data_IF_434342332465
#
_entry.id   IF_434342332465
#
_cell.length_a   1.000
_cell.length_b   1.000
_cell.length_c   1.000
_cell.angle_alpha   90.00
_cell.angle_beta   90.00
_cell.angle_gamma   90.00
#
_symmetry.space_group_name_H-M   'P 1'
#
loop_
_entity.id
_entity.type
_entity.pdbx_description
1 polymer ?
#
# COMPACT_ATOMS: atom_id res chain seq x y z
N UNK A 1 -8.72 -20.71 5.84
CA UNK A 1 -9.38 -19.60 5.43
C UNK A 1 -8.41 -18.54 5.47
N UNK A 2 -8.01 -17.47 3.76
CA UNK A 2 -7.37 -16.58 3.24
C UNK A 2 -8.28 -15.54 3.80
N UNK A 3 -7.47 -14.75 5.04
CA UNK A 3 -7.93 -13.57 5.71
C UNK A 3 -8.07 -12.30 4.14
N UNK A 4 -9.01 -11.78 4.30
CA UNK A 4 -9.57 -10.77 3.52
C UNK A 4 -8.56 -9.37 3.41
N UNK A 5 -7.68 -9.28 2.52
CA UNK A 5 -6.58 -8.51 2.52
C UNK A 5 -7.61 -7.34 2.48
N UNK A 6 -8.03 -6.76 1.53
CA UNK A 6 -9.01 -5.56 1.32
C UNK A 6 -10.48 -5.67 1.16
N UNK A 7 -11.50 -4.79 1.16
CA UNK A 7 -12.64 -4.87 0.08
C UNK A 7 -12.72 -3.06 -0.74
N UNK A 8 -13.45 -3.34 -1.74
CA UNK A 8 -14.45 -2.09 -2.48
C UNK A 8 -15.15 -1.63 -1.40
N UNK A 9 -15.55 -0.17 -1.50
CA UNK A 9 -16.37 -0.01 -0.61
C UNK A 9 -17.50 0.99 -2.16
N UNK A 10 -19.05 0.67 -1.92
CA UNK A 10 -19.59 1.55 -2.64
C UNK A 10 -19.31 3.13 -2.48
N UNK A 11 -18.99 4.03 -4.01
CA UNK A 11 -18.89 5.37 -3.74
C UNK A 11 -18.82 5.62 -5.10
N UNK A 12 -19.94 6.89 -5.11
CA UNK A 12 -20.50 7.72 -6.32
C UNK A 12 -19.80 8.49 -7.42
N UNK A 13 -18.04 8.47 -7.41
CA UNK A 13 -17.17 8.95 -7.98
C UNK A 13 -15.90 8.50 -7.90
N UNK A 14 -14.93 8.54 -6.93
CA UNK A 14 -13.54 8.06 -6.49
C UNK A 14 -14.24 6.88 -5.90
N UNK A 15 -12.70 5.88 -6.07
CA UNK A 15 -12.22 4.66 -5.17
C UNK A 15 -12.56 4.58 -3.84
N UNK A 16 -13.07 4.29 -3.14
CA UNK A 16 -13.10 3.82 -1.54
C UNK A 16 -12.91 2.33 -1.46
N UNK A 17 -11.50 1.92 -0.57
CA UNK A 17 -11.51 0.92 0.16
C UNK A 17 -11.43 0.92 1.30
N UNK A 18 -11.24 -0.52 1.74
CA UNK A 18 -10.87 -0.56 3.69
C UNK A 18 -9.72 -1.76 3.37
N UNK A 19 -8.57 -1.62 3.56
CA UNK A 19 -7.30 -2.62 3.78
C UNK A 19 -7.82 -3.12 4.89
N UNK A 20 -7.16 -4.32 5.43
CA UNK A 20 -7.28 -5.00 6.61
C UNK A 20 -5.87 -5.99 6.98
N UNK A 21 -5.49 -6.27 8.28
CA UNK A 21 -4.39 -6.98 8.88
C UNK A 21 -4.33 -6.98 10.00
N UNK A 22 -3.48 -8.22 10.46
CA UNK A 22 -3.21 -8.64 11.86
C UNK A 22 -3.09 -7.68 12.70
N UNK A 23 -2.17 -7.02 11.83
CA UNK A 23 -1.26 -5.86 12.46
C UNK A 23 -1.48 -4.74 11.74
N UNK A 24 -1.10 -3.61 11.95
CA UNK A 24 -1.16 -1.89 11.07
C UNK A 24 -0.39 -2.19 9.89
N UNK A 25 0.87 -2.55 10.13
CA UNK A 25 2.04 -3.00 9.08
C UNK A 25 1.25 -3.92 8.46
N UNK A 26 1.02 -5.02 8.08
CA UNK A 26 -0.05 -5.42 7.16
C UNK A 26 -1.21 -4.89 6.23
N UNK A 27 -2.10 -4.15 7.91
CA UNK A 27 -3.16 -3.28 7.11
C UNK A 27 -2.46 -2.52 6.20
N UNK A 28 -1.66 -1.19 6.25
CA UNK A 28 -0.95 -0.46 5.63
C UNK A 28 -0.44 -1.13 4.62
N UNK A 29 0.02 -2.51 4.02
CA UNK A 29 0.87 -3.23 3.26
C UNK A 29 -0.10 -3.32 1.95
N UNK A 30 -1.43 -4.30 3.03
CA UNK A 30 -2.64 -4.44 2.01
C UNK A 30 -3.62 -3.10 1.28
N UNK A 31 -3.42 -1.89 1.67
CA UNK A 31 -3.62 -0.88 0.99
C UNK A 31 -2.79 -0.31 0.15
N UNK A 32 -1.65 -0.63 -0.32
CA UNK A 32 -0.82 -0.74 -1.48
C UNK A 32 -1.37 -1.82 -2.83
N UNK A 33 -1.79 -2.70 -2.27
CA UNK A 33 -2.96 -3.72 -2.96
C UNK A 33 -4.11 -3.48 -3.88
N UNK A 34 -4.84 -3.33 -2.52
CA UNK A 34 -6.08 -2.10 -2.80
C UNK A 34 -5.72 -1.15 -3.56
N UNK A 35 -4.99 -0.12 -3.61
CA UNK A 35 -4.70 1.08 -4.68
C UNK A 35 -4.47 0.03 -6.31
N UNK A 36 -3.21 -0.54 -6.32
CA UNK A 36 -2.73 -1.65 -7.46
C UNK A 36 -4.06 -1.97 -8.13
N UNK A 37 -4.76 -2.83 -7.63
CA UNK A 37 -6.28 -3.49 -8.01
C UNK A 37 -7.53 -2.85 -8.84
N UNK A 38 -6.90 -1.20 -8.41
CA UNK A 38 -7.67 -0.24 -9.05
C UNK A 38 -7.15 -0.36 -10.17
N UNK A 39 -6.30 -0.36 -10.77
CA UNK A 39 -5.30 -0.25 -12.10
C UNK A 39 -4.88 -1.32 -12.95
N UNK A 40 -4.67 -2.69 -12.03
CA UNK A 40 -4.41 -3.85 -12.72
C UNK A 40 -4.76 -5.42 -11.66
N UNK A 41 -4.46 -6.68 -12.11
CA UNK A 41 -4.85 -7.25 -11.17
C UNK A 41 -2.93 -7.86 -10.85
N UNK A 42 -3.22 -6.97 -9.36
CA UNK A 42 -1.66 -7.44 -9.12
C UNK A 42 -1.60 -9.11 -8.36
N UNK A 43 -1.74 -9.75 -8.86
CA UNK A 43 -1.86 -11.37 -8.48
C UNK A 43 -1.39 -12.24 -9.69
N UNK A 44 -1.53 -11.63 -10.56
CA UNK A 44 -0.98 -11.90 -12.21
C UNK A 44 0.55 -11.50 -12.66
N UNK A 45 1.11 -10.38 -11.45
CA UNK A 45 2.08 -9.81 -11.78
C UNK A 45 3.28 -10.93 -11.54
N UNK A 46 4.02 -11.28 -11.96
CA UNK A 46 5.50 -11.85 -11.89
C UNK A 46 6.85 -11.21 -11.02
N UNK A 47 7.08 -11.91 -10.20
CA UNK A 47 7.91 -11.30 -9.18
C UNK A 47 9.61 -10.97 -9.46
N UNK A 48 10.13 -10.17 -10.77
CA UNK A 48 10.95 -10.24 -11.20
C UNK A 48 12.25 -9.43 -10.18
N UNK A 49 11.39 -8.48 -9.62
CA UNK A 49 12.24 -7.08 -8.80
C UNK A 49 11.45 -6.95 -7.84
N UNK A 50 12.87 -6.63 -6.60
CA UNK A 50 12.42 -6.03 -5.65
C UNK A 50 12.50 -4.75 -5.29
N UNK A 51 11.89 -3.84 -5.13
CA UNK A 51 12.29 -2.39 -4.54
C UNK A 51 12.18 -1.91 -2.94
N UNK A 52 12.85 -1.42 -2.23
CA UNK A 52 12.77 -0.87 -1.21
C UNK A 52 11.82 0.34 -1.29
N UNK A 53 11.00 0.70 0.00
CA UNK A 53 10.52 1.78 -0.30
C UNK A 53 10.70 2.07 1.28
N UNK A 54 11.17 4.00 1.75
CA UNK A 54 11.40 4.52 2.73
C UNK A 54 10.09 5.70 2.84
N UNK A 55 9.50 5.75 3.95
CA UNK A 55 8.85 6.74 3.72
C UNK A 55 8.48 7.74 5.02
N UNK A 56 8.34 9.20 5.26
CA UNK A 56 8.09 9.54 6.37
C UNK A 56 6.71 10.33 6.61
N UNK A 57 6.14 10.50 7.64
CA UNK A 57 4.95 11.08 8.27
C UNK A 57 5.14 11.62 9.63
N UNK A 58 4.29 12.79 9.97
CA UNK A 58 4.34 13.35 10.87
C UNK A 58 3.30 12.29 11.95
N UNK A 59 2.34 11.90 11.32
CA UNK A 59 1.57 11.04 11.69
C UNK A 59 1.39 9.58 10.93
N UNK A 60 0.05 8.70 11.41
CA UNK A 60 0.13 8.24 10.93
C UNK A 60 -0.71 8.16 9.65
N UNK A 61 -1.32 9.34 9.13
CA UNK A 61 -2.39 9.56 8.29
C UNK A 61 -1.62 10.09 6.93
N UNK A 62 -0.81 10.59 7.30
CA UNK A 62 0.38 11.51 6.44
C UNK A 62 1.13 10.02 5.98
N UNK A 63 1.46 9.57 6.56
CA UNK A 63 2.42 8.27 6.52
C UNK A 63 2.18 7.06 5.22
N UNK A 64 0.41 6.94 5.52
CA UNK A 64 -0.15 6.36 4.99
C UNK A 64 -0.20 7.03 3.44
N UNK A 65 -0.62 8.38 3.38
CA UNK A 65 -0.68 9.28 2.26
C UNK A 65 0.08 9.20 1.39
N UNK A 66 1.55 9.50 1.65
CA UNK A 66 2.80 9.29 1.15
C UNK A 66 3.21 7.98 1.11
N UNK A 67 3.20 6.81 1.55
CA UNK A 67 3.15 5.46 1.10
C UNK A 67 2.50 5.44 -0.11
N UNK A 68 0.89 5.34 -0.16
CA UNK A 68 0.38 5.22 -1.80
C UNK A 68 1.00 5.76 -2.97
N UNK A 69 1.28 7.19 -2.30
CA UNK A 69 1.75 8.26 -3.63
C UNK A 69 2.95 7.93 -3.47
N UNK A 70 4.13 6.79 -3.04
CA UNK A 70 4.99 6.53 -3.55
C UNK A 70 4.53 5.49 -4.48
N UNK A 71 4.02 4.96 -4.01
CA UNK A 71 3.40 3.26 -5.15
C UNK A 71 2.92 4.30 -6.33
N UNK A 72 2.42 5.13 -6.53
CA UNK A 72 1.78 5.97 -7.58
C UNK A 72 2.99 6.13 -8.41
N UNK A 73 4.48 6.93 -7.60
CA UNK A 73 5.21 7.28 -8.02
C UNK A 73 6.30 5.90 -9.05
N UNK A 74 6.22 5.01 -7.97
CA UNK A 74 6.75 3.69 -8.78
C UNK A 74 6.33 3.27 -9.94
N UNK A 75 5.09 3.09 -10.56
CA UNK A 75 4.13 3.22 -11.35
C UNK A 75 4.43 3.92 -12.01
N UNK A 76 3.98 5.60 -12.11
CA UNK A 76 4.12 6.21 -13.09
C UNK A 76 5.53 6.84 -13.42
N UNK A 77 6.53 6.76 -13.04
CA UNK A 77 7.95 7.19 -13.04
C UNK A 77 9.05 6.13 -13.36
N UNK A 78 8.74 5.09 -12.54
CA UNK A 78 9.69 3.87 -12.45
C UNK A 78 9.14 2.66 -13.63
N UNK A 79 7.95 2.82 -13.96
CA UNK A 79 7.23 1.76 -14.78
C UNK A 79 6.98 0.26 -13.73
N UNK A 80 6.99 1.01 -12.50
CA UNK A 80 7.41 -0.55 -11.56
C UNK A 80 5.77 -1.07 -11.47
N UNK A 81 5.21 -2.47 -11.71
CA UNK A 81 4.05 -2.70 -11.49
C UNK A 81 4.04 -3.33 -10.10
N UNK A 82 3.08 -3.30 -9.26
CA UNK A 82 3.02 -4.04 -7.92
C UNK A 82 2.55 -5.43 -7.93
N UNK A 83 3.56 -6.80 -7.97
CA UNK A 83 2.88 -7.62 -7.35
C UNK A 83 2.74 -8.30 -6.06
N UNK A 84 3.67 -7.70 -5.17
CA UNK A 84 3.23 -8.49 -3.68
C UNK A 84 3.91 -6.66 -2.82
N UNK A 85 3.54 -7.02 -1.59
CA UNK A 85 3.51 -6.03 -0.34
C UNK A 85 4.64 -7.21 0.83
N UNK A 86 6.04 -7.03 1.06
CA UNK A 86 6.68 -7.90 1.53
C UNK A 86 7.60 -7.09 2.97
N UNK A 87 7.44 -7.44 4.08
CA UNK A 87 7.98 -6.72 5.13
C UNK A 87 8.05 -5.03 5.45
N UNK A 88 6.80 -4.85 5.86
CA UNK A 88 6.26 -3.63 6.28
C UNK A 88 6.61 -3.55 7.84
N UNK A 89 7.33 -2.18 8.18
CA UNK A 89 7.87 -2.06 9.19
C UNK A 89 7.40 -0.74 9.40
N UNK A 90 6.70 -0.07 10.75
CA UNK A 90 6.40 1.21 11.48
C UNK A 90 7.38 1.42 12.20
N UNK A 91 8.03 2.57 12.44
CA UNK A 91 9.05 2.91 13.56
C UNK A 91 8.09 4.45 13.63
N UNK A 92 8.18 4.10 15.18
CA UNK A 92 7.63 5.20 15.96
C UNK A 92 8.77 6.68 16.25
N UNK A 93 8.96 7.44 16.03
CA UNK A 93 10.06 8.48 16.12
C UNK A 93 9.19 9.49 17.60
N UNK A 94 9.78 10.17 18.08
CA UNK A 94 9.19 11.50 18.54
C UNK A 94 7.99 12.38 18.29
N UNK A 95 8.56 12.64 17.24
CA UNK A 95 7.29 13.92 16.37
C UNK A 95 7.00 12.85 14.97
N UNK A 96 7.48 11.87 14.79
CA UNK A 96 6.93 11.82 13.67
C UNK A 96 6.87 9.99 13.53
N UNK A 97 6.88 9.31 12.15
CA UNK A 97 6.50 7.33 11.99
C UNK A 97 7.65 7.76 10.67
N UNK A 98 8.27 6.71 10.81
CA UNK A 98 8.90 5.81 9.16
C UNK A 98 8.45 4.98 8.91
#
# INVERSE_FOLDING_TARGET
MTEKKYRFLKHTADAKFQAFGKTLEEAIGNTALALASLMWEWKTIEKKIKRPIEVKGKDLKQLLVVFLGEILFLLDVKNFLLGAVEGVTILKKEHSYT
#
